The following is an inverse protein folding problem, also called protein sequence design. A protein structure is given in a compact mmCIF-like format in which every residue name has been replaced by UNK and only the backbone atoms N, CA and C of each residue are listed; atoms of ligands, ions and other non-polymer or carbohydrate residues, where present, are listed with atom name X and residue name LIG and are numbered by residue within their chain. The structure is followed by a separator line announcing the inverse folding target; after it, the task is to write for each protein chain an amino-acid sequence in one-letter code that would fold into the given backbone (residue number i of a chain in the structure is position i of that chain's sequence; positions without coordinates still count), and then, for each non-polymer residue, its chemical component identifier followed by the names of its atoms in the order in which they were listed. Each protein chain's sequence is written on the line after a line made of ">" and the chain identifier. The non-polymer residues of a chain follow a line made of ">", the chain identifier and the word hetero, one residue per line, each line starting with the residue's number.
data_IF_452022708232
#
_entry.id   IF_452022708232
#
_cell.length_a   1.000
_cell.length_b   1.000
_cell.length_c   1.000
_cell.angle_alpha   90.00
_cell.angle_beta   90.00
_cell.angle_gamma   90.00
#
_symmetry.space_group_name_H-M   'P 1'
#
loop_
_entity.id
_entity.type
_entity.pdbx_description
1 polymer ?
#
# COMPACT_ATOMS: atom_id res chain seq x y z
N UNK A 1 -17.44 -2.87 -7.97
CA UNK A 1 -16.62 -3.21 -7.00
C UNK A 1 -16.38 -1.98 -5.72
N UNK A 2 -16.49 -2.53 -4.60
CA UNK A 2 -16.26 -1.34 -3.32
C UNK A 2 -14.21 -1.40 -3.68
N UNK A 3 -13.85 -0.65 -3.12
CA UNK A 3 -12.29 0.01 -3.24
C UNK A 3 -11.94 0.94 -1.81
N UNK A 4 -11.29 0.36 -1.03
CA UNK A 4 -11.03 1.31 0.31
C UNK A 4 -9.54 1.43 0.34
N UNK A 5 -9.50 2.94 0.43
CA UNK A 5 -7.82 3.29 0.01
C UNK A 5 -7.54 4.15 1.05
N UNK A 6 -6.06 3.38 1.89
CA UNK A 6 -5.54 4.57 2.82
C UNK A 6 -4.06 4.68 2.16
N UNK A 7 -3.96 5.95 2.61
CA UNK A 7 -2.87 6.80 2.50
C UNK A 7 -2.04 7.26 3.53
N UNK A 8 -1.25 6.15 3.96
CA UNK A 8 -0.16 6.61 5.32
C UNK A 8 1.00 7.54 5.08
N UNK A 9 1.05 8.31 4.08
CA UNK A 9 2.03 9.11 4.13
C UNK A 9 1.87 10.58 4.67
N UNK A 10 2.25 10.95 5.90
CA UNK A 10 2.47 11.70 6.73
C UNK A 10 2.31 13.37 6.04
N UNK A 11 3.03 13.26 4.00
CA UNK A 11 2.53 14.77 3.78
C UNK A 11 1.26 14.59 2.97
N UNK A 12 0.42 13.52 3.32
CA UNK A 12 -0.91 14.12 3.16
C UNK A 12 -0.69 13.76 1.19
N UNK A 13 -1.89 15.06 1.01
CA UNK A 13 -1.91 15.57 -0.85
C UNK A 13 -0.58 16.28 -1.13
N UNK A 14 0.28 16.49 -0.75
CA UNK A 14 1.85 16.81 -1.02
C UNK A 14 2.92 15.79 -1.06
N UNK A 15 2.03 14.67 -0.82
CA UNK A 15 3.35 13.14 -1.27
C UNK A 15 3.22 12.36 -2.37
N UNK A 16 4.23 12.02 -2.87
CA UNK A 16 4.03 11.05 -4.06
C UNK A 16 3.27 9.68 -3.90
N UNK A 17 3.23 9.56 -2.89
CA UNK A 17 2.13 8.55 -2.26
C UNK A 17 0.40 8.89 -2.85
N UNK A 18 0.32 10.52 -2.36
CA UNK A 18 -1.03 10.49 -3.20
C UNK A 18 -0.96 10.50 -4.86
N UNK A 19 0.21 10.79 -5.00
CA UNK A 19 -0.28 10.62 -7.12
C UNK A 19 -0.23 9.54 -7.48
N UNK A 20 0.00 8.58 -7.43
CA UNK A 20 0.29 7.20 -7.22
C UNK A 20 -0.93 6.33 -6.66
N UNK A 21 -2.13 6.88 -5.34
CA UNK A 21 -2.82 6.75 -5.04
C UNK A 21 -4.00 6.83 -5.84
N UNK A 22 -3.87 8.58 -6.41
CA UNK A 22 -4.80 9.35 -7.39
C UNK A 22 -5.24 8.48 -8.73
N UNK A 23 -4.03 7.48 -9.16
CA UNK A 23 -3.74 7.36 -10.73
C UNK A 23 -4.58 6.34 -10.85
N UNK A 24 -4.21 5.45 -9.43
CA UNK A 24 -5.57 3.83 -9.30
C UNK A 24 -6.33 4.04 -9.18
N UNK A 25 -7.10 5.01 -8.05
CA UNK A 25 -8.15 5.77 -7.83
C UNK A 25 -8.64 6.00 -9.05
N UNK A 26 -8.20 6.69 -9.83
CA UNK A 26 -9.04 7.61 -11.23
C UNK A 26 -8.96 6.09 -12.38
N UNK A 27 -8.55 4.83 -12.57
CA UNK A 27 -8.61 3.75 -13.47
C UNK A 27 -10.01 3.08 -12.50
N UNK A 28 -9.67 2.98 -11.15
CA UNK A 28 -10.75 1.92 -10.48
C UNK A 28 -12.27 3.06 -10.56
N UNK A 29 -12.07 4.30 -10.30
CA UNK A 29 -13.87 5.24 -10.66
C UNK A 29 -14.14 4.77 -12.52
N UNK A 30 -13.64 4.50 -12.86
CA UNK A 30 -13.86 4.72 -14.29
C UNK A 30 -14.17 3.42 -14.88
N UNK A 31 -14.45 2.30 -13.95
CA UNK A 31 -14.33 1.25 -14.13
C UNK A 31 -15.58 1.27 -12.87
N UNK A 32 -16.14 2.11 -12.80
CA UNK A 32 -17.45 2.44 -12.01
C UNK A 32 -17.49 1.48 -9.80
N UNK A 33 -16.13 1.52 -9.76
CA UNK A 33 -16.00 0.86 -8.47
C UNK A 33 -16.67 2.60 -7.53
N UNK A 34 -16.80 1.66 -6.31
CA UNK A 34 -17.43 2.88 -5.15
C UNK A 34 -15.86 3.00 -4.60
N UNK A 35 -15.65 4.42 -4.20
CA UNK A 35 -14.32 4.64 -3.83
C UNK A 35 -14.90 5.58 -2.47
N UNK A 36 -13.95 4.45 -1.54
CA UNK A 36 -13.51 5.25 -0.01
C UNK A 36 -12.18 5.41 0.02
N UNK A 37 -11.84 6.38 0.79
CA UNK A 37 -10.59 6.82 0.74
C UNK A 37 -10.08 7.55 2.10
N UNK A 38 -9.05 7.43 2.63
CA UNK A 38 -8.83 7.63 3.97
C UNK A 38 -7.60 8.10 3.88
N UNK A 39 -6.98 9.15 4.73
CA UNK A 39 -5.36 9.31 5.31
C UNK A 39 -5.26 8.66 7.00
N UNK A 40 -4.25 7.47 6.58
CA UNK A 40 -3.97 6.99 8.10
C UNK A 40 -3.05 8.16 9.20
N UNK A 41 -2.72 9.43 8.88
CA UNK A 41 -2.80 10.28 10.06
C UNK A 41 -3.80 11.04 10.62
N UNK A 42 -4.73 10.95 9.85
CA UNK A 42 -5.86 11.50 10.12
C UNK A 42 -7.17 10.38 11.33
N UNK A 43 -6.30 9.89 11.95
CA UNK A 43 -7.19 8.48 12.48
C UNK A 43 -6.30 8.20 13.56
N UNK A 44 -7.07 8.62 14.58
CA UNK A 44 -6.63 7.87 16.19
C UNK A 44 -6.72 6.47 15.85
N UNK A 45 -5.60 5.61 15.88
CA UNK A 45 -4.80 4.55 16.22
C UNK A 45 -4.08 4.41 17.16
N UNK A 46 -4.46 3.65 18.17
CA UNK A 46 -3.88 3.40 19.34
C UNK A 46 -2.81 1.86 19.06
N UNK A 47 -1.56 1.77 19.08
CA UNK A 47 -1.26 0.59 19.09
C UNK A 47 -1.67 -0.68 19.68
N UNK A 48 -1.18 -1.77 19.11
CA UNK A 48 -1.92 -3.15 19.56
C UNK A 48 -0.68 -3.40 20.55
N UNK A 49 -1.75 -3.83 21.93
CA UNK A 49 -1.26 -4.14 23.44
C UNK A 49 -0.71 -5.78 23.38
N UNK A 50 -1.04 -6.69 22.40
CA UNK A 50 -0.44 -8.43 22.76
C UNK A 50 -1.91 -8.65 23.37
N UNK A 51 -2.86 -8.20 23.95
CA UNK A 51 -3.93 -8.83 24.91
C UNK A 51 -4.58 -9.87 24.28
N UNK A 52 -4.90 -10.17 23.25
CA UNK A 52 -5.48 -11.21 22.42
C UNK A 52 -6.87 -10.95 23.06
N UNK A 53 -7.69 -9.89 22.95
CA UNK A 53 -8.99 -9.96 23.93
C UNK A 53 -10.07 -10.27 22.43
N UNK A 54 -9.07 -9.77 21.02
CA UNK A 54 -10.26 -9.82 20.05
C UNK A 54 -10.35 -11.40 19.76
N UNK A 55 -9.21 -12.24 19.97
CA UNK A 55 -9.70 -13.79 20.23
C UNK A 55 -10.55 -14.12 21.07
N UNK A 56 -9.89 -14.24 22.22
CA UNK A 56 -10.50 -14.85 23.22
C UNK A 56 -11.82 -14.36 24.03
N UNK A 57 -12.52 -12.60 24.21
CA UNK A 57 -13.19 -11.46 24.73
C UNK A 57 -13.93 -10.98 24.29
N UNK A 58 -13.63 -10.52 22.77
CA UNK A 58 -14.37 -9.83 22.04
C UNK A 58 -14.39 -10.48 20.62
N UNK A 59 -14.35 -11.78 20.08
CA UNK A 59 -14.13 -12.38 18.92
C UNK A 59 -14.24 -11.62 17.72
N UNK A 60 -13.50 -11.27 16.71
CA UNK A 60 -13.30 -10.49 15.86
C UNK A 60 -13.47 -8.93 15.98
N UNK A 61 -12.98 -8.40 17.42
CA UNK A 61 -13.32 -6.89 17.81
C UNK A 61 -12.17 -6.64 18.49
N UNK A 62 -11.38 -5.56 18.47
CA UNK A 62 -10.44 -5.10 19.63
C UNK A 62 -11.55 -4.37 20.52
N UNK A 63 -10.94 -4.73 22.18
CA UNK A 63 -11.31 -4.08 23.50
C UNK A 63 -11.30 -2.55 22.83
N UNK A 64 -9.80 -2.14 22.46
CA UNK A 64 -9.07 -0.71 22.62
C UNK A 64 -9.99 0.08 21.39
N UNK A 65 -11.18 0.70 22.28
CA UNK A 65 -11.91 1.95 21.33
C UNK A 65 -10.98 2.92 20.49
N UNK A 66 -10.98 2.64 19.17
CA UNK A 66 -10.44 3.87 18.22
C UNK A 66 -11.01 3.65 16.83
N UNK A 67 -10.60 4.31 16.03
CA UNK A 67 -10.71 3.99 14.24
C UNK A 67 -10.64 2.86 13.70
N UNK A 68 -9.94 1.89 14.70
CA UNK A 68 -10.67 0.27 13.90
C UNK A 68 -11.68 -0.12 14.27
N UNK A 69 -12.17 0.43 15.22
CA UNK A 69 -14.12 -0.05 15.52
C UNK A 69 -14.68 0.20 14.00
N UNK A 70 -14.56 0.89 13.20
CA UNK A 70 -15.63 1.57 11.97
C UNK A 70 -14.34 0.83 10.37
N UNK A 71 -13.09 1.18 10.86
CA UNK A 71 -12.10 0.59 9.44
C UNK A 71 -12.12 -0.57 9.36
N UNK A 72 -12.43 -1.53 10.13
CA UNK A 72 -12.37 -3.19 10.06
C UNK A 72 -13.41 -3.13 9.73
N UNK A 73 -14.89 -3.16 10.11
CA UNK A 73 -16.03 -3.54 9.12
C UNK A 73 -15.98 -3.12 7.55
N UNK A 74 -15.27 -1.93 7.26
CA UNK A 74 -15.24 -1.55 5.74
C UNK A 74 -13.95 -2.20 5.17
N UNK A 75 -13.18 -2.56 5.88
CA UNK A 75 -12.11 -3.77 5.13
C UNK A 75 -12.62 -4.89 5.01
N UNK A 76 -13.60 -5.49 5.42
CA UNK A 76 -14.82 -6.68 5.33
C UNK A 76 -15.18 -6.61 4.37
N UNK A 77 -15.89 -5.10 4.01
CA UNK A 77 -17.18 -4.78 3.10
C UNK A 77 -16.32 -4.74 1.71
N UNK A 78 -15.04 -4.00 1.55
CA UNK A 78 -14.09 -3.81 0.10
C UNK A 78 -14.40 -5.24 -0.47
N UNK A 79 -13.71 -4.68 -1.79
CA UNK A 79 -13.28 -5.95 -2.75
C UNK A 79 -11.83 -5.55 -2.90
N UNK A 80 -11.77 -4.30 -2.59
CA UNK A 80 -10.06 -3.89 -3.32
C UNK A 80 -9.90 -3.26 -1.74
N UNK A 81 -8.52 -3.55 -1.10
CA UNK A 81 -7.91 -2.89 0.02
C UNK A 81 -6.35 -2.24 -0.92
N UNK A 82 -6.15 -0.95 -0.74
CA UNK A 82 -5.57 -0.17 -1.16
C UNK A 82 -4.47 0.54 -0.41
N UNK A 83 -3.38 0.32 -0.24
CA UNK A 83 -2.34 0.54 0.74
C UNK A 83 -0.97 1.28 0.56
N UNK A 84 -1.13 2.70 0.11
CA UNK A 84 -0.06 3.68 0.06
C UNK A 84 1.01 3.90 1.23
N UNK A 85 1.88 3.67 1.23
CA UNK A 85 3.23 4.30 2.29
C UNK A 85 4.37 4.95 1.57
N UNK A 86 5.15 5.81 1.91
CA UNK A 86 6.44 6.17 1.82
C UNK A 86 7.42 5.04 2.70
N UNK A 87 8.33 4.47 2.18
CA UNK A 87 9.39 4.11 2.83
C UNK A 87 10.81 4.97 3.04
N UNK A 88 10.48 4.96 5.28
CA UNK A 88 11.29 5.62 5.82
C UNK A 88 11.77 4.53 6.73
N UNK A 89 13.42 4.97 6.34
CA UNK A 89 14.05 4.07 7.07
C UNK A 89 14.25 2.58 6.58
N UNK A 90 13.82 2.46 5.53
CA UNK A 90 13.95 0.98 5.63
C UNK A 90 12.41 0.41 5.56
N UNK A 91 11.50 0.83 6.00
CA UNK A 91 10.07 0.42 6.58
C UNK A 91 9.13 1.07 6.21
N UNK A 92 7.73 0.42 6.01
CA UNK A 92 7.04 1.35 6.42
C UNK A 92 6.17 2.26 7.02
N UNK A 93 5.95 3.34 6.82
CA UNK A 93 5.14 4.25 8.14
C UNK A 93 4.69 3.61 9.35
N UNK A 94 4.79 4.34 10.32
CA UNK A 94 4.62 3.99 11.66
C UNK A 94 2.84 3.79 11.64
N UNK A 95 2.24 4.92 10.73
CA UNK A 95 1.12 4.97 11.07
C UNK A 95 -0.20 3.34 10.34
N UNK A 96 0.77 2.96 9.16
CA UNK A 96 0.55 2.24 8.43
C UNK A 96 0.94 0.52 9.35
N UNK A 97 2.17 0.39 9.69
CA UNK A 97 2.50 -0.55 10.56
C UNK A 97 1.44 -0.49 11.83
N UNK A 98 0.69 0.49 12.67
CA UNK A 98 -0.25 0.64 14.21
C UNK A 98 -1.72 -0.07 13.34
N UNK A 99 -1.81 0.23 12.11
CA UNK A 99 -3.32 0.03 11.75
C UNK A 99 -3.03 -1.95 11.33
N UNK A 100 -1.82 -2.08 11.12
CA UNK A 100 -1.75 -3.49 10.09
C UNK A 100 -1.46 -3.95 11.52
N UNK A 101 -1.26 -3.57 12.58
CA UNK A 101 -1.07 -4.87 14.00
C UNK A 101 -2.28 -4.96 14.42
N UNK A 102 -3.23 -3.45 14.17
CA UNK A 102 -4.84 -4.37 14.66
C UNK A 102 -5.50 -4.83 13.70
N UNK A 103 -4.99 -5.82 12.58
CA UNK A 103 -5.92 -6.27 11.71
C UNK A 103 -6.16 -8.15 12.25
N UNK A 104 -5.24 -8.06 13.28
CA UNK A 104 -5.25 -9.59 13.96
C UNK A 104 -7.57 -9.71 14.40
N UNK A 105 -8.19 -8.94 14.62
CA UNK A 105 -9.41 -9.38 14.91
C UNK A 105 -9.97 -10.10 13.40
N UNK A 106 -9.26 -9.83 12.27
CA UNK A 106 -9.63 -10.20 10.66
C UNK A 106 -9.14 -11.85 11.00
N UNK A 107 -8.45 -12.24 11.49
CA UNK A 107 -7.91 -13.87 11.66
C UNK A 107 -8.43 -14.45 12.80
N UNK A 108 -9.00 -16.13 12.66
CA UNK A 108 -9.30 -17.10 13.51
C UNK A 108 -8.16 -17.03 14.38
N UNK A 109 -8.20 -17.62 15.86
CA UNK A 109 -7.12 -18.26 16.96
C UNK A 109 -6.65 -19.47 16.07
N UNK A 110 -7.25 -20.21 15.45
CA UNK A 110 -7.10 -21.58 15.31
C UNK A 110 -5.47 -21.32 13.82
N UNK A 111 -4.62 -22.48 14.00
CA UNK A 111 -3.30 -22.60 13.40
C UNK A 111 -3.66 -23.82 12.48
N UNK A 112 -3.36 -23.63 11.16
CA UNK A 112 -3.66 -24.62 10.17
C UNK A 112 -1.78 -24.90 9.49
N UNK A 113 -1.92 -25.49 9.10
CA UNK A 113 -0.88 -25.99 7.99
C UNK A 113 -0.94 -25.53 6.40
N UNK A 114 -0.75 -24.96 5.48
CA UNK A 114 -0.86 -24.63 4.46
C UNK A 114 0.07 -24.49 3.50
N UNK A 115 0.36 -25.36 2.74
CA UNK A 115 1.24 -25.05 1.81
C UNK A 115 3.15 -25.02 2.13
N UNK A 116 2.73 -26.01 3.48
CA UNK A 116 4.17 -26.26 4.30
C UNK A 116 4.53 -24.80 5.55
N UNK A 117 3.22 -23.76 5.63
CA UNK A 117 3.58 -23.11 5.55
C UNK A 117 2.17 -23.30 7.13
N UNK A 118 2.65 -22.48 8.58
CA UNK A 118 1.55 -22.32 9.75
C UNK A 118 0.94 -20.73 9.14
N UNK A 119 -0.56 -20.93 9.09
CA UNK A 119 -0.96 -19.53 9.43
C UNK A 119 -2.46 -19.71 10.26
N UNK A 120 -2.70 -18.51 10.37
CA UNK A 120 -3.84 -18.39 11.26
C UNK A 120 -5.12 -18.23 9.75
N UNK A 121 -6.50 -18.68 9.94
CA UNK A 121 -7.40 -18.58 8.54
C UNK A 121 -8.05 -17.58 8.75
N UNK A 122 -8.41 -16.42 7.49
CA UNK A 122 -9.04 -15.77 7.51
C UNK A 122 -10.59 -16.01 8.67
N UNK A 123 -10.88 -14.71 9.01
CA UNK A 123 -12.38 -14.35 9.64
C UNK A 123 -13.59 -14.09 8.12
N UNK A 124 -12.82 -13.26 6.88
CA UNK A 124 -12.93 -12.80 5.78
C UNK A 124 -12.85 -13.93 4.57
N UNK A 125 -14.15 -14.13 4.39
CA UNK A 125 -14.53 -15.47 3.34
C UNK A 125 -15.06 -14.69 1.91
N UNK A 126 -14.07 -14.01 2.14
CA UNK A 126 -14.53 -13.07 0.39
C UNK A 126 -13.33 -13.25 -0.12
N UNK A 127 -13.22 -13.61 -1.28
CA UNK A 127 -11.51 -12.73 -1.98
C UNK A 127 -11.52 -11.62 -2.41
N UNK A 128 -10.78 -10.79 -1.25
CA UNK A 128 -10.48 -9.68 -1.21
C UNK A 128 -9.06 -9.25 -1.89
N UNK A 129 -8.74 -8.00 -2.83
CA UNK A 129 -6.94 -7.98 -3.68
C UNK A 129 -6.81 -7.07 -2.50
N UNK A 130 -5.75 -6.98 -2.28
CA UNK A 130 -5.07 -6.14 -1.33
C UNK A 130 -3.83 -5.75 -2.32
N UNK A 131 -3.43 -4.31 -2.28
CA UNK A 131 -2.38 -3.34 -3.40
C UNK A 131 -1.79 -2.65 -1.89
N UNK A 132 -0.73 -2.88 -2.18
CA UNK A 132 0.57 -2.18 -1.32
C UNK A 132 1.21 -0.88 -2.79
N UNK A 133 0.84 0.15 -2.26
CA UNK A 133 1.66 0.97 -3.48
C UNK A 133 2.38 1.51 -1.94
N UNK A 134 4.17 1.42 -3.00
CA UNK A 134 5.37 2.07 -1.93
C UNK A 134 6.38 2.89 -2.39
N UNK A 135 6.65 3.80 -1.97
CA UNK A 135 7.31 5.46 -2.27
C UNK A 135 8.89 5.46 -1.98
N UNK A 136 9.88 5.74 -2.48
CA UNK A 136 11.14 5.86 -1.94
C UNK A 136 12.05 7.09 -2.40
N UNK A 137 12.96 7.43 -1.74
CA UNK A 137 13.50 8.36 -2.21
C UNK A 137 14.78 7.99 -3.20
N UNK A 138 15.09 7.22 -2.67
CA UNK A 138 16.35 6.14 -3.05
C UNK A 138 16.16 5.42 -4.67
N UNK A 139 17.05 5.10 -5.45
CA UNK A 139 16.54 4.81 -7.02
C UNK A 139 16.42 3.08 -7.02
N UNK A 140 17.02 2.46 -5.95
CA UNK A 140 17.26 1.26 -5.46
C UNK A 140 15.94 0.58 -5.24
N UNK A 141 15.58 -0.63 -5.85
CA UNK A 141 14.51 -1.53 -5.00
C UNK A 141 15.22 -2.41 -3.87
N UNK A 142 15.90 -2.44 -3.68
CA UNK A 142 16.08 -2.91 -2.19
C UNK A 142 15.79 -2.00 -0.91
N UNK A 143 15.25 -1.39 -1.12
CA UNK A 143 14.50 -0.22 -0.34
C UNK A 143 13.17 -0.85 0.01
N UNK A 144 13.20 -1.38 -0.76
CA UNK A 144 11.20 -1.95 -0.66
C UNK A 144 10.87 -3.46 0.03
N UNK A 145 12.32 -4.49 0.31
CA UNK A 145 12.41 -5.94 0.55
C UNK A 145 11.35 -5.55 2.06
N UNK A 146 11.51 -4.96 3.08
CA UNK A 146 11.03 -5.19 4.25
C UNK A 146 9.43 -5.18 3.93
N UNK A 147 8.82 -4.41 3.00
CA UNK A 147 7.23 -3.43 2.70
C UNK A 147 6.81 -5.12 2.02
N UNK A 148 7.79 -5.23 1.47
CA UNK A 148 7.26 -6.55 0.50
C UNK A 148 7.04 -7.45 1.11
N UNK A 149 7.92 -8.10 2.32
CA UNK A 149 7.62 -9.01 3.10
C UNK A 149 6.86 -8.98 4.30
N UNK A 150 6.17 -7.69 4.67
CA UNK A 150 5.19 -7.38 5.42
C UNK A 150 3.52 -7.78 4.76
N UNK A 151 3.49 -8.07 3.32
CA UNK A 151 2.62 -7.64 2.50
C UNK A 151 2.72 -8.95 0.95
N UNK A 152 3.42 -10.55 1.34
CA UNK A 152 3.22 -11.27 0.20
C UNK A 152 2.55 -11.13 -0.52
N UNK A 153 1.14 -11.66 -0.39
CA UNK A 153 -0.16 -11.64 -1.14
C UNK A 153 -0.56 -10.50 -1.81
N UNK A 154 -0.23 -9.08 -1.54
CA UNK A 154 -0.74 -7.64 -2.29
C UNK A 154 -0.04 -7.67 -3.59
N UNK A 155 -0.58 -6.78 -4.14
CA UNK A 155 -0.45 -6.66 -5.41
C UNK A 155 0.63 -5.29 -5.69
N UNK A 156 2.16 -5.38 -5.38
CA UNK A 156 3.14 -4.61 -5.25
C UNK A 156 3.00 -3.20 -6.22
N UNK A 157 2.99 -2.05 -6.25
CA UNK A 157 3.61 -0.65 -6.92
C UNK A 157 4.18 -0.08 -6.30
N UNK A 158 5.79 -0.50 -6.61
CA UNK A 158 7.28 0.50 -6.45
C UNK A 158 7.97 1.40 -6.79
N UNK A 159 7.47 2.39 -6.47
CA UNK A 159 8.31 3.78 -7.17
C UNK A 159 9.42 4.28 -6.25
N UNK A 160 10.93 3.70 -6.39
CA UNK A 160 12.35 4.13 -6.14
C UNK A 160 11.99 5.85 -6.70
N UNK A 161 13.04 6.46 -6.46
CA UNK A 161 13.45 8.17 -6.45
C UNK A 161 11.99 9.14 -7.16
N UNK A 162 11.33 8.68 -6.10
CA UNK A 162 9.36 8.83 -6.13
C UNK A 162 9.84 10.77 -6.57
N UNK A 163 10.44 11.64 -6.01
CA UNK A 163 10.87 12.74 -5.94
C UNK A 163 10.73 13.35 -7.70
N UNK A 164 11.09 12.40 -8.34
CA UNK A 164 11.34 12.53 -10.00
C UNK A 164 9.33 12.79 -10.24
N UNK A 165 8.37 12.52 -10.02
CA UNK A 165 7.25 13.31 -9.84
C UNK A 165 6.84 14.48 -10.19
N UNK A 166 7.71 15.02 -9.51
CA UNK A 166 7.66 16.63 -9.06
C UNK A 166 8.63 17.49 -9.77
N UNK A 167 9.23 16.75 -11.17
CA UNK A 167 9.99 16.92 -12.35
C UNK A 167 9.25 16.69 -13.75
N UNK A 168 9.19 17.86 -14.59
CA UNK A 168 8.93 17.75 -15.53
C UNK A 168 9.85 16.76 -16.44
N UNK A 169 10.81 16.51 -16.63
CA UNK A 169 11.66 15.33 -16.65
C UNK A 169 11.02 13.78 -16.52
N UNK A 170 11.10 13.85 -14.77
CA UNK A 170 11.34 13.06 -14.66
C UNK A 170 9.68 12.11 -14.58
N UNK A 171 8.60 13.32 -15.24
CA UNK A 171 6.82 12.77 -14.82
C UNK A 171 6.84 12.09 -16.39
N UNK A 172 7.80 12.70 -17.22
CA UNK A 172 7.67 12.25 -18.76
C UNK A 172 8.39 10.82 -18.71
N UNK A 173 9.72 10.56 -17.95
CA UNK A 173 10.00 9.17 -17.95
C UNK A 173 9.19 8.18 -17.05
N UNK A 174 8.17 8.33 -15.86
CA UNK A 174 6.96 7.59 -15.19
C UNK A 174 5.70 7.88 -16.20
N UNK A 175 5.77 8.26 -17.25
CA UNK A 175 4.86 8.37 -17.89
C UNK A 175 3.79 7.13 -17.88
N UNK A 176 4.47 5.97 -18.45
CA UNK A 176 4.09 4.88 -18.84
C UNK A 176 3.74 4.00 -17.63
N UNK A 177 4.53 4.25 -16.68
CA UNK A 177 4.34 3.80 -15.19
C UNK A 177 3.17 4.36 -14.84
N UNK A 178 2.70 5.63 -14.63
CA UNK A 178 1.73 6.16 -14.31
C UNK A 178 0.41 5.47 -14.99
N UNK A 179 0.66 5.35 -16.64
CA UNK A 179 -0.29 4.43 -17.13
C UNK A 179 -0.58 3.13 -16.46
N UNK A 180 -0.16 2.34 -16.31
CA UNK A 180 0.13 0.88 -16.02
C UNK A 180 -0.54 0.79 -14.68
N UNK A 181 -0.31 1.93 -13.94
CA UNK A 181 -0.67 2.06 -12.22
C UNK A 181 -2.27 2.66 -12.45
N UNK A 182 -2.84 3.43 -13.41
CA UNK A 182 -4.34 3.61 -13.90
C UNK A 182 -5.11 2.09 -14.39
N UNK A 183 -3.80 1.45 -15.09
CA UNK A 183 -4.92 0.29 -15.87
C UNK A 183 -4.71 -0.78 -14.78
N UNK A 184 -4.21 -1.23 -14.08
CA UNK A 184 -4.45 -1.96 -12.82
C UNK A 184 -5.17 -1.48 -11.75
N UNK A 185 -5.78 -0.38 -11.28
CA UNK A 185 -7.02 0.35 -10.80
C UNK A 185 -8.09 -0.23 -11.91
N UNK A 186 -8.34 0.31 -13.15
CA UNK A 186 -8.88 -0.49 -13.68
C UNK A 186 -9.63 -1.79 -14.00
N UNK A 187 -8.62 -2.74 -14.49
CA UNK A 187 -8.63 -4.04 -14.66
C UNK A 187 -9.46 -4.84 -12.81
N UNK A 188 -8.38 -4.23 -12.18
CA UNK A 188 -9.06 -4.76 -10.53
C UNK A 188 -10.76 -4.80 -10.32
N UNK A 189 -10.58 -3.44 -10.45
CA UNK A 189 -11.68 -2.81 -10.53
C UNK A 189 -12.99 -3.75 -10.89
N UNK A 190 -12.83 -3.76 -12.28
CA UNK A 190 -13.70 -4.84 -13.36
C UNK A 190 -13.89 -6.23 -12.73
N UNK A 191 -12.82 -6.58 -11.72
CA UNK A 191 -12.98 -8.15 -11.34
C UNK A 191 -12.33 -8.64 -11.89
N UNK A 192 -11.11 -8.50 -12.96
CA UNK A 192 -10.21 -9.01 -13.36
C UNK A 192 -8.74 -9.26 -12.66
N UNK A 193 -8.37 -10.45 -12.71
CA UNK A 193 -6.32 -10.23 -11.95
C UNK A 193 -5.76 -9.72 -12.94
N UNK A 194 -4.58 -9.26 -12.57
CA UNK A 194 -3.79 -8.55 -13.56
C UNK A 194 -2.51 -9.87 -13.72
N UNK A 195 -1.84 -9.67 -14.86
CA UNK A 195 -0.94 -10.97 -15.08
C UNK A 195 0.59 -10.26 -14.88
N UNK A 196 1.28 -11.09 -14.80
CA UNK A 196 2.36 -11.20 -14.47
C UNK A 196 3.61 -10.15 -14.91
N UNK A 197 3.17 -9.46 -16.48
CA UNK A 197 3.82 -9.06 -17.41
C UNK A 197 3.53 -7.38 -16.58
N UNK A 198 2.08 -7.43 -16.21
CA UNK A 198 1.33 -6.30 -15.77
C UNK A 198 2.07 -6.13 -14.42
N UNK A 199 1.86 -6.90 -13.28
CA UNK A 199 2.95 -6.60 -12.14
C UNK A 199 4.09 -6.32 -11.95
N UNK A 200 4.97 -6.81 -13.24
CA UNK A 200 5.89 -5.93 -12.93
C UNK A 200 6.26 -4.86 -13.50
N UNK A 201 5.13 -4.52 -14.74
CA UNK A 201 5.37 -2.89 -14.96
C UNK A 201 4.96 -2.21 -13.88
N UNK A 202 4.33 -2.97 -12.57
CA UNK A 202 3.93 -2.06 -11.80
C UNK A 202 5.25 -1.42 -10.35
N UNK A 203 6.56 -2.13 -11.20
CA UNK A 203 7.71 -1.81 -9.99
C UNK A 203 8.99 -1.41 -11.00
N UNK A 204 9.07 0.17 -10.78
CA UNK A 204 10.12 0.99 -11.38
C UNK A 204 11.17 0.38 -11.27
N UNK A 205 11.90 0.08 -12.46
CA UNK A 205 13.29 -0.22 -12.38
C UNK A 205 14.30 0.76 -12.71
N UNK A 206 15.14 1.90 -12.54
CA UNK A 206 16.23 2.40 -13.37
C UNK A 206 17.43 1.87 -13.77
N UNK A 207 17.38 1.82 -15.01
CA UNK A 207 18.77 1.29 -15.28
C UNK A 207 20.30 1.99 -14.51
N UNK A 208 21.36 1.80 -14.56
CA UNK A 208 22.51 1.54 -13.65
C UNK A 208 23.16 3.33 -13.88
N UNK A 209 22.80 3.66 -15.33
CA UNK A 209 23.31 5.29 -15.71
C UNK A 209 22.30 5.68 -15.23
N UNK A 210 20.44 6.29 -15.12
CA UNK A 210 20.10 6.74 -15.20
C UNK A 210 20.08 6.48 -13.06
N UNK A 211 19.98 5.60 -12.36
CA UNK A 211 20.60 5.50 -10.71
C UNK A 211 21.44 6.14 -10.81
N UNK A 212 22.57 6.86 -11.19
CA UNK A 212 24.11 7.68 -11.16
C UNK A 212 23.12 9.04 -11.22
N UNK A 213 22.93 9.11 -12.77
CA UNK A 213 22.32 10.55 -12.71
C UNK A 213 21.39 11.55 -11.74
N UNK A 214 20.41 10.40 -10.99
CA UNK A 214 19.43 10.98 -9.63
C UNK A 214 20.19 10.87 -8.50
N UNK A 215 21.30 10.29 -8.36
CA UNK A 215 22.24 10.04 -7.60
C UNK A 215 23.01 11.55 -7.38
N UNK A 216 23.66 12.07 -8.48
CA UNK A 216 24.63 13.42 -8.91
C UNK A 216 23.44 14.06 -8.94
N UNK A 217 22.46 14.15 -9.21
CA UNK A 217 21.15 15.87 -9.56
C UNK A 217 21.13 15.74 -7.98
N UNK A 218 20.96 15.00 -7.16
CA UNK A 218 20.12 15.29 -5.84
C UNK A 218 21.44 15.84 -4.86
N UNK A 219 22.86 14.83 -5.21
CA UNK A 219 23.83 15.76 -4.43
C UNK A 219 24.37 16.91 -4.68
N UNK A 220 23.84 17.47 -6.31
CA UNK A 220 24.47 18.85 -6.48
C UNK A 220 23.37 19.83 -5.82
N UNK A 221 22.02 19.36 -5.55
CA UNK A 221 21.23 20.24 -5.03
C UNK A 221 21.08 20.15 -3.24
N UNK A 222 21.85 19.12 -3.01
CA UNK A 222 21.98 19.21 -1.19
C UNK A 222 23.69 20.56 -1.08
N UNK A 223 24.68 20.42 -2.15
CA UNK A 223 25.72 21.07 -2.15
C UNK A 223 25.29 22.43 -2.57
N UNK A 224 24.01 23.04 -2.99
CA UNK A 224 23.53 23.91 -3.05
C UNK A 224 22.35 24.97 -2.10
N UNK A 225 22.16 24.25 -0.94
CA UNK A 225 21.53 24.60 -0.03
C UNK A 225 22.18 24.72 1.46
#
# INVERSE_FOLDING_TARGET
>A
MKLLAFNASPRKTRGATEVIMNRFIEGAREAGAQIERHYVSDLMIKGCTGCFSCWWNTPGKCVHNDDMDWVLPRMVDADIIYMGTPIYNYNIVHGLQRMREKTLPLAMPDMVIEGGETRHPSRVKRGQQTVLAAVCGFPDLANFRQAEGLFPDATHIFLPAAQMLFQDEGRSLLAGFLDDVWDAGYQMSMGNSLTDEHMRRLIVEYPDDVKRSIVEAHNERVARA
#
